data_IF_117117901631
#
_entry.id   IF_117117901631
#
_cell.length_a   1.000
_cell.length_b   1.000
_cell.length_c   1.000
_cell.angle_alpha   90.00
_cell.angle_beta   90.00
_cell.angle_gamma   90.00
#
_symmetry.space_group_name_H-M   'P 1'
#
loop_
_entity.id
_entity.type
_entity.pdbx_description
1 polymer ?
#
# COMPACT_ATOMS: atom_id res chain seq x y z
N UNK A 1 14.53 -0.74 2.90
CA UNK A 1 13.26 -0.97 2.32
C UNK A 1 13.37 -1.47 1.02
N UNK A 2 12.96 -2.67 0.43
CA UNK A 2 13.36 -2.89 -0.90
C UNK A 2 11.40 -2.68 -1.09
N UNK A 3 11.48 -2.07 -2.59
CA UNK A 3 10.48 -1.62 -2.38
C UNK A 3 9.01 -2.81 -2.24
N UNK A 4 7.99 -3.07 -2.10
CA UNK A 4 6.83 -3.65 -2.44
C UNK A 4 6.76 -4.33 -3.89
N UNK A 5 6.87 -5.26 -4.18
CA UNK A 5 6.54 -5.69 -5.57
C UNK A 5 5.93 -7.31 -5.67
N UNK A 6 4.45 -6.51 -5.44
CA UNK A 6 3.19 -7.49 -5.51
C UNK A 6 3.01 -8.34 -4.57
N UNK A 7 2.27 -9.23 -4.89
CA UNK A 7 1.97 -10.17 -3.66
C UNK A 7 2.91 -11.22 -3.70
N UNK A 8 3.83 -10.48 -2.71
CA UNK A 8 4.68 -10.71 -2.00
C UNK A 8 3.98 -11.46 -0.26
N UNK A 9 4.53 -12.41 0.40
CA UNK A 9 4.30 -12.96 1.34
C UNK A 9 4.84 -11.71 2.61
N UNK A 10 3.63 -10.81 3.33
CA UNK A 10 4.01 -10.22 4.50
C UNK A 10 4.82 -10.82 5.61
N UNK A 11 6.00 -10.36 6.09
CA UNK A 11 6.45 -11.05 6.94
C UNK A 11 7.04 -10.11 7.58
N UNK A 12 7.71 -10.31 9.04
CA UNK A 12 8.73 -9.90 9.56
C UNK A 12 9.66 -10.32 10.65
N UNK A 13 10.88 -10.12 10.90
CA UNK A 13 11.72 -10.39 11.55
C UNK A 13 11.81 -10.32 13.07
N UNK A 14 11.56 -10.86 14.05
CA UNK A 14 11.79 -10.65 15.49
C UNK A 14 12.98 -11.36 16.25
N UNK A 15 13.59 -10.40 16.75
CA UNK A 15 14.32 -10.76 17.78
C UNK A 15 14.19 -10.71 19.09
N UNK A 16 15.29 -11.80 20.02
CA UNK A 16 15.34 -11.50 21.18
C UNK A 16 15.63 -10.41 21.72
N UNK A 17 15.29 -9.09 22.36
CA UNK A 17 15.86 -7.69 22.77
C UNK A 17 17.35 -8.62 23.45
N UNK A 18 16.62 -8.96 24.67
CA UNK A 18 17.25 -9.19 26.06
C UNK A 18 19.05 -9.82 25.64
N UNK A 19 19.11 -11.35 24.37
CA UNK A 19 20.04 -11.70 24.13
C UNK A 19 20.45 -10.84 23.22
N UNK A 20 20.23 -9.87 21.83
CA UNK A 20 20.44 -8.82 21.93
C UNK A 20 21.77 -7.83 22.51
N UNK A 21 21.30 -7.42 23.21
CA UNK A 21 21.79 -6.69 23.96
C UNK A 21 22.94 -7.17 24.88
N UNK A 22 22.81 -8.83 24.88
CA UNK A 22 24.54 -9.48 25.69
C UNK A 22 24.84 -9.89 24.26
N UNK A 23 24.65 -9.46 23.21
CA UNK A 23 25.62 -9.28 21.95
C UNK A 23 25.66 -10.79 21.13
N UNK A 24 24.26 -11.79 21.68
CA UNK A 24 23.80 -12.48 21.15
C UNK A 24 22.55 -12.60 20.14
N UNK A 25 22.33 -12.69 18.45
CA UNK A 25 21.79 -12.53 17.47
C UNK A 25 20.47 -13.83 17.88
N UNK A 26 19.71 -14.08 18.27
CA UNK A 26 18.43 -14.82 18.37
C UNK A 26 17.35 -14.27 17.89
N UNK A 27 16.69 -15.05 16.82
CA UNK A 27 15.62 -14.22 15.71
C UNK A 27 14.93 -15.06 14.66
N UNK A 28 13.78 -14.47 14.38
CA UNK A 28 13.34 -15.60 13.01
C UNK A 28 12.22 -14.88 12.25
N UNK A 29 12.12 -15.00 11.04
CA UNK A 29 11.36 -14.41 10.69
C UNK A 29 9.59 -15.17 10.96
N UNK A 30 8.84 -14.27 10.61
CA UNK A 30 7.26 -14.56 10.95
C UNK A 30 6.47 -14.48 9.78
N UNK A 31 5.00 -14.89 9.79
CA UNK A 31 4.42 -14.44 8.71
C UNK A 31 3.16 -14.33 9.19
N UNK A 32 2.38 -12.43 9.63
CA UNK A 32 1.56 -12.42 10.32
C UNK A 32 -0.25 -13.16 9.76
N UNK A 33 -0.76 -13.44 10.49
CA UNK A 33 -1.17 -13.36 11.61
C UNK A 33 0.28 -14.33 13.13
N UNK A 34 0.81 -13.24 13.55
CA UNK A 34 1.81 -13.91 14.37
C UNK A 34 1.34 -14.37 15.80
N UNK A 35 1.79 -15.74 16.09
CA UNK A 35 1.01 -16.01 17.61
C UNK A 35 2.11 -15.79 18.55
N UNK A 36 1.72 -14.85 19.90
CA UNK A 36 2.38 -15.33 20.76
C UNK A 36 3.54 -15.80 21.41
N UNK A 37 2.84 -17.27 21.57
CA UNK A 37 3.48 -18.49 22.08
C UNK A 37 4.11 -18.92 21.50
N UNK A 38 4.20 -19.23 20.16
CA UNK A 38 4.84 -19.88 18.88
C UNK A 38 6.10 -19.02 18.86
N UNK A 39 5.94 -17.12 18.91
CA UNK A 39 7.32 -16.62 19.07
C UNK A 39 7.90 -16.51 20.31
N UNK A 40 7.22 -16.37 20.80
CA UNK A 40 8.30 -16.85 22.56
C UNK A 40 9.31 -18.24 22.50
N UNK A 41 8.69 -19.23 21.78
CA UNK A 41 9.33 -20.43 22.03
C UNK A 41 10.24 -20.56 21.04
N UNK A 42 10.19 -19.77 19.75
CA UNK A 42 11.22 -19.50 18.84
C UNK A 42 12.59 -18.58 18.87
N UNK A 43 12.17 -17.41 19.38
CA UNK A 43 13.15 -16.95 20.01
C UNK A 43 13.61 -16.78 21.08
N UNK A 44 13.59 -17.80 22.36
CA UNK A 44 13.74 -18.14 23.44
C UNK A 44 13.17 -16.69 24.12
N UNK A 45 12.31 -16.46 23.88
CA UNK A 45 11.17 -15.64 25.59
C UNK A 45 11.46 -16.20 26.88
N UNK A 46 11.57 -15.89 27.59
CA UNK A 46 11.19 -16.51 29.13
C UNK A 46 11.40 -15.71 30.02
N UNK A 47 11.20 -15.79 31.36
CA UNK A 47 11.13 -14.73 32.79
C UNK A 47 12.81 -14.05 32.72
N UNK A 48 13.49 -14.26 32.39
CA UNK A 48 14.75 -13.46 31.96
C UNK A 48 14.79 -12.90 30.99
N UNK A 49 14.25 -12.84 29.95
CA UNK A 49 14.24 -12.40 28.42
C UNK A 49 12.89 -11.94 28.04
N UNK A 50 12.64 -10.86 28.90
CA UNK A 50 10.81 -10.86 28.11
C UNK A 50 10.49 -10.16 27.09
N UNK A 51 11.54 -9.21 26.32
CA UNK A 51 11.10 -8.42 25.74
C UNK A 51 12.11 -8.61 24.16
N UNK A 52 11.12 -8.15 22.90
CA UNK A 52 11.32 -8.45 21.64
C UNK A 52 11.64 -7.43 20.96
N UNK A 53 11.96 -7.38 19.62
CA UNK A 53 11.78 -6.09 18.92
C UNK A 53 11.84 -6.73 17.17
N UNK A 54 11.21 -5.59 16.45
CA UNK A 54 11.35 -6.28 14.87
C UNK A 54 12.38 -5.63 14.66
N UNK A 55 13.46 -6.18 13.86
CA UNK A 55 14.80 -5.53 13.37
C UNK A 55 14.67 -5.30 11.83
N UNK A 56 13.81 -6.43 11.69
CA UNK A 56 13.60 -6.02 9.82
C UNK A 56 11.71 -6.36 9.22
N UNK A 57 11.71 -6.14 8.22
CA UNK A 57 10.14 -6.55 7.82
C UNK A 57 9.90 -6.15 6.26
N UNK A 58 9.09 -7.39 5.46
CA UNK A 58 8.51 -7.38 4.66
C UNK A 58 7.34 -6.64 4.65
N UNK A 59 6.84 -5.86 4.31
CA UNK A 59 5.29 -5.05 4.39
C UNK A 59 5.25 -4.05 3.61
N UNK A 60 3.54 -3.59 2.98
CA UNK A 60 3.59 -2.71 2.45
C UNK A 60 3.29 -1.64 2.95
N UNK A 61 3.53 -1.15 4.23
CA UNK A 61 3.36 -0.17 5.35
C UNK A 61 4.52 -0.16 6.23
N UNK A 62 4.74 1.27 6.64
CA UNK A 62 5.90 1.44 7.62
C UNK A 62 5.34 0.79 9.33
N UNK A 63 6.59 0.39 10.17
CA UNK A 63 6.03 -0.10 11.34
C UNK A 63 7.44 0.14 12.08
N UNK A 64 7.41 0.81 13.34
CA UNK A 64 8.49 1.01 14.52
C UNK A 64 8.62 -0.44 15.14
N UNK A 65 10.09 -0.69 15.22
CA UNK A 65 10.84 -1.48 15.71
C UNK A 65 10.57 -2.24 16.96
N UNK A 66 9.57 -1.39 17.66
CA UNK A 66 8.52 -1.79 18.97
C UNK A 66 6.97 -2.01 18.91
N UNK A 67 6.96 -1.63 17.62
CA UNK A 67 5.35 -2.14 17.43
C UNK A 67 5.03 -3.50 18.07
N UNK A 68 4.17 -3.39 18.62
CA UNK A 68 3.02 -4.89 19.19
C UNK A 68 2.87 -6.23 18.24
N UNK A 69 3.68 -7.25 18.54
CA UNK A 69 2.87 -8.05 17.60
C UNK A 69 1.19 -7.81 17.12
N UNK A 70 0.58 -7.98 17.86
CA UNK A 70 -1.14 -7.72 17.71
C UNK A 70 -1.23 -6.55 16.61
N UNK A 71 -0.55 -5.82 17.01
CA UNK A 71 -0.97 -4.10 16.14
C UNK A 71 -0.30 -4.37 14.62
N UNK A 72 0.54 -5.54 14.67
CA UNK A 72 1.13 -5.77 13.14
C UNK A 72 0.05 -6.73 12.28
N UNK A 73 -0.59 -7.90 13.17
CA UNK A 73 -1.17 -8.71 13.26
C UNK A 73 -2.75 -7.94 12.43
N UNK A 74 -3.17 -6.73 13.14
CA UNK A 74 -4.13 -6.15 13.03
C UNK A 74 -4.45 -5.14 11.60
N UNK A 75 -2.87 -4.71 11.22
CA UNK A 75 -2.56 -4.04 10.02
C UNK A 75 -2.42 -4.74 8.51
N UNK A 76 -1.76 -6.23 8.81
CA UNK A 76 -1.59 -7.43 8.06
C UNK A 76 -3.23 -8.21 7.89
N UNK A 77 -3.94 -7.73 8.54
CA UNK A 77 -5.63 -8.07 8.19
C UNK A 77 -6.03 -7.64 7.85
N UNK A 78 -5.86 -5.94 7.95
CA UNK A 78 -6.68 -4.83 6.92
C UNK A 78 -6.46 -5.02 5.80
N UNK A 79 -4.83 -5.28 5.37
CA UNK A 79 -4.66 -5.04 4.05
C UNK A 79 -4.97 -6.14 3.00
N UNK A 80 -5.44 -7.46 4.18
CA UNK A 80 -5.60 -8.09 3.42
C UNK A 80 -7.47 -8.42 3.13
N UNK A 81 -8.19 -7.49 3.52
CA UNK A 81 -9.21 -7.39 3.54
C UNK A 81 -9.47 -5.95 2.23
N UNK A 82 -8.48 -5.65 1.41
CA UNK A 82 -8.58 -4.51 1.00
C UNK A 82 -8.67 -4.96 -0.68
N UNK A 83 -9.04 -4.86 -1.87
CA UNK A 83 -9.21 -5.04 -2.85
C UNK A 83 -7.71 -5.58 -3.51
N UNK A 84 -7.72 -6.76 -4.46
CA UNK A 84 -6.18 -6.86 -4.92
C UNK A 84 -5.65 -5.75 -5.48
N UNK A 85 -6.07 -5.07 -6.33
CA UNK A 85 -5.58 -4.17 -7.25
C UNK A 85 -4.98 -2.79 -6.12
N UNK A 86 -5.52 -2.60 -4.95
CA UNK A 86 -4.83 -1.54 -4.48
C UNK A 86 -3.94 -2.13 -3.47
N UNK A 87 -3.93 -3.75 -2.94
CA UNK A 87 -2.71 -4.15 -2.29
C UNK A 87 -1.87 -4.34 -3.09
N UNK A 88 -2.05 -4.41 -4.20
CA UNK A 88 -0.81 -4.11 -5.18
C UNK A 88 0.01 -2.97 -5.11
N UNK A 89 -0.67 -2.04 -4.99
CA UNK A 89 0.05 -0.81 -5.42
C UNK A 89 -0.33 0.39 -3.80
N UNK A 90 -0.42 -0.60 -2.89
CA UNK A 90 -0.76 -0.03 -1.70
C UNK A 90 0.31 0.87 -1.20
N UNK A 91 1.80 0.89 -1.12
CA UNK A 91 3.08 1.64 -0.74
C UNK A 91 2.90 2.86 -1.44
N UNK A 92 2.87 2.91 -2.69
CA UNK A 92 2.25 4.49 -3.46
C UNK A 92 1.14 5.23 -3.19
N UNK A 93 0.16 4.33 -2.96
CA UNK A 93 -1.66 4.88 -2.69
C UNK A 93 -1.02 4.85 -1.38
N UNK A 94 -0.58 4.80 -0.32
CA UNK A 94 -0.43 5.17 0.98
C UNK A 94 0.02 6.68 0.96
N UNK A 95 0.94 7.25 0.66
CA UNK A 95 1.52 8.41 0.15
C UNK A 95 0.49 9.83 0.19
N UNK A 96 -0.85 9.24 -0.36
CA UNK A 96 -1.91 10.26 -0.43
C UNK A 96 -2.78 10.21 0.52
N UNK A 97 -2.77 9.32 1.64
CA UNK A 97 -3.22 8.87 3.02
C UNK A 97 -2.88 9.26 3.98
N UNK A 98 -3.34 9.47 5.16
CA UNK A 98 -2.19 9.88 6.80
C UNK A 98 -2.45 8.45 6.92
N UNK A 99 -2.62 7.83 7.03
CA UNK A 99 -2.28 6.22 7.87
C UNK A 99 -3.22 5.11 6.76
N UNK A 100 -3.06 3.98 7.28
CA UNK A 100 -3.19 2.77 6.77
C UNK A 100 -5.04 2.69 7.06
N UNK A 101 -5.59 2.94 8.09
CA UNK A 101 -6.80 2.94 8.37
C UNK A 101 -7.60 4.30 7.91
N UNK A 102 -6.91 5.09 7.35
CA UNK A 102 -7.32 6.53 6.51
C UNK A 102 -8.08 6.07 5.05
N UNK A 103 -6.74 5.02 4.28
CA UNK A 103 -6.59 4.76 3.13
C UNK A 103 -8.25 3.41 3.02
N UNK A 104 -7.96 2.99 4.42
CA UNK A 104 -9.36 1.26 4.35
C UNK A 104 -10.40 2.33 4.14
N UNK A 105 -10.97 3.40 5.31
CA UNK A 105 -12.10 4.30 4.96
C UNK A 105 -12.60 4.21 4.04
N UNK A 106 -11.25 5.02 3.14
CA UNK A 106 -11.63 5.79 1.12
C UNK A 106 -11.68 4.48 0.87
N UNK A 107 -11.38 3.61 0.97
CA UNK A 107 -11.21 2.10 -0.05
C UNK A 107 -12.05 2.42 -0.91
N UNK A 108 -13.37 1.91 -0.49
CA UNK A 108 -14.15 1.78 -1.96
C UNK A 108 -14.28 3.42 -2.69
N UNK A 109 -13.85 4.51 -1.98
CA UNK A 109 -14.00 5.87 -2.93
C UNK A 109 -13.08 6.00 -4.08
N UNK A 110 -12.00 4.90 -3.62
CA UNK A 110 -10.92 5.12 -4.75
C UNK A 110 -11.63 4.52 -6.15
N UNK A 111 -11.14 4.97 -7.16
CA UNK A 111 -11.39 4.47 -8.50
C UNK A 111 -10.05 3.99 -9.25
N UNK A 112 -9.92 2.93 -9.78
CA UNK A 112 -9.11 2.37 -10.35
C UNK A 112 -9.23 2.39 -12.11
N UNK A 113 -8.59 3.14 -13.38
CA UNK A 113 -8.45 2.73 -14.26
C UNK A 113 -7.11 1.66 -14.63
N UNK A 114 -7.74 0.73 -15.22
CA UNK A 114 -6.62 -0.38 -15.46
C UNK A 114 -5.94 -0.38 -16.65
N UNK A 115 -6.87 0.06 -17.49
CA UNK A 115 -6.15 0.54 -19.16
C UNK A 115 -5.53 1.71 -19.27
N UNK A 116 -5.25 2.75 -18.40
CA UNK A 116 -4.82 3.36 -18.26
C UNK A 116 -3.39 4.38 -18.29
N UNK A 117 -2.38 4.26 -18.67
CA UNK A 117 -0.78 3.84 -18.41
C UNK A 117 -0.82 5.42 -17.95
N UNK A 118 -0.99 6.50 -18.14
CA UNK A 118 -1.04 7.41 -18.23
C UNK A 118 -2.08 8.85 -18.08
N UNK A 119 -1.77 10.49 -17.76
CA UNK A 119 -3.00 11.15 -17.65
C UNK A 119 -3.44 11.29 -19.02
N UNK A 120 -3.02 11.15 -19.78
CA UNK A 120 -3.48 10.97 -21.21
C UNK A 120 -4.84 10.16 -21.90
N UNK A 121 -4.08 9.00 -21.66
CA UNK A 121 -4.79 7.89 -21.73
C UNK A 121 -6.53 8.21 -20.54
N UNK A 122 -6.31 8.79 -19.55
CA UNK A 122 -7.42 9.05 -18.60
C UNK A 122 -8.23 10.08 -19.29
N UNK A 123 -7.33 11.51 -19.58
CA UNK A 123 -8.20 11.90 -20.42
C UNK A 123 -9.05 11.67 -21.72
N UNK A 124 -8.26 11.07 -22.46
CA UNK A 124 -9.60 10.30 -23.87
C UNK A 124 -10.69 9.10 -23.06
N UNK A 125 -10.56 8.50 -21.82
CA UNK A 125 -11.56 7.94 -21.19
C UNK A 125 -12.36 9.06 -20.61
N UNK A 126 -12.22 10.27 -20.66
CA UNK A 126 -13.02 11.25 -19.63
C UNK A 126 -13.58 11.52 -20.81
N UNK A 127 -13.01 11.98 -21.71
CA UNK A 127 -13.84 12.65 -22.73
C UNK A 127 -14.58 11.96 -23.79
N UNK A 128 -13.69 10.57 -24.05
CA UNK A 128 -14.75 9.95 -24.90
C UNK A 128 -15.70 8.78 -24.75
N UNK A 129 -15.10 8.26 -23.79
CA UNK A 129 -16.22 7.33 -23.06
C UNK A 129 -16.76 7.87 -21.86
N UNK A 130 -16.86 8.57 -21.23
CA UNK A 130 -17.50 9.38 -20.00
C UNK A 130 -17.94 10.56 -20.66
N UNK A 131 -18.17 11.15 -22.14
CA UNK A 131 -18.44 12.53 -22.30
C UNK A 131 -18.64 13.89 -20.81
N UNK A 132 -17.51 13.55 -20.45
CA UNK A 132 -17.40 14.87 -19.85
C UNK A 132 -17.30 16.21 -20.18
N UNK A 133 -16.96 16.58 -21.57
CA UNK A 133 -17.21 17.95 -22.40
C UNK A 133 -18.21 17.64 -23.15
N UNK A 134 -19.57 16.55 -22.71
CA UNK A 134 -20.66 16.71 -23.65
C UNK A 134 -19.98 15.58 -25.12
N UNK A 135 -21.31 15.79 -25.90
CA UNK A 135 -21.15 14.90 -27.40
C UNK A 135 -20.14 15.69 -28.27
N UNK A 136 -19.16 15.34 -28.91
CA UNK A 136 -18.23 16.41 -29.58
C UNK A 136 -18.13 15.40 -30.65
N UNK A 137 -18.67 16.66 -31.83
CA UNK A 137 -18.64 16.69 -33.32
C UNK A 137 -17.46 15.54 -33.91
N UNK A 138 -17.19 14.71 -34.33
CA UNK A 138 -15.78 14.17 -35.35
C UNK A 138 -15.11 14.89 -36.11
N UNK A 139 -15.31 15.74 -36.59
CA UNK A 139 -14.53 17.04 -36.87
C UNK A 139 -14.24 18.33 -36.28
N UNK A 140 -14.18 18.38 -34.74
CA UNK A 140 -13.26 18.94 -34.10
C UNK A 140 -12.59 18.39 -32.87
N UNK A 141 -12.97 17.32 -32.83
CA UNK A 141 -11.85 16.13 -32.13
C UNK A 141 -10.14 16.11 -32.13
N UNK A 142 -10.04 16.08 -33.40
CA UNK A 142 -8.68 16.75 -33.61
C UNK A 142 -8.07 17.98 -33.43
N UNK A 143 -8.61 18.43 -32.55
CA UNK A 143 -8.19 19.81 -32.36
C UNK A 143 -8.53 19.77 -30.64
N UNK A 144 -8.96 18.88 -29.65
CA UNK A 144 -8.54 18.80 -28.77
C UNK A 144 -7.28 18.57 -28.06
N UNK A 145 -6.95 18.59 -26.93
CA UNK A 145 -5.40 19.08 -26.74
C UNK A 145 -5.31 17.64 -25.06
N UNK A 146 -5.60 16.29 -25.94
CA UNK A 146 -6.12 15.28 -24.26
C UNK A 146 -5.15 15.73 -23.21
N UNK A 147 -3.66 15.76 -23.87
CA UNK A 147 -2.80 15.86 -23.06
C UNK A 147 -2.83 16.90 -22.35
N UNK A 148 -3.43 18.29 -22.67
CA UNK A 148 -3.25 19.17 -21.55
C UNK A 148 -4.39 19.52 -21.05
N UNK A 149 -5.56 18.95 -21.08
CA UNK A 149 -7.05 18.01 -20.67
C UNK A 149 -6.61 16.87 -19.44
N UNK A 150 -5.84 16.11 -19.52
CA UNK A 150 -4.98 14.48 -18.97
C UNK A 150 -4.47 15.71 -17.44
N UNK A 151 -3.40 16.85 -18.09
CA UNK A 151 -2.49 17.43 -17.05
C UNK A 151 -3.62 18.05 -16.09
N UNK A 152 -4.54 18.72 -16.35
CA UNK A 152 -5.44 19.65 -15.91
C UNK A 152 -6.20 18.76 -14.64
N UNK A 153 -6.67 17.40 -15.13
CA UNK A 153 -7.19 16.58 -14.13
C UNK A 153 -6.15 16.52 -13.46
N UNK A 154 -4.75 16.06 -13.51
CA UNK A 154 -3.91 15.80 -12.80
C UNK A 154 -3.78 16.78 -11.89
N UNK A 155 -3.47 18.28 -11.84
CA UNK A 155 -3.23 19.69 -10.86
C UNK A 155 -4.65 19.14 -10.36
N UNK A 156 -5.81 19.21 -10.76
CA UNK A 156 -6.69 19.51 -10.06
C UNK A 156 -8.00 18.18 -9.16
N UNK A 157 -7.43 17.02 -9.43
CA UNK A 157 -7.77 15.96 -8.29
C UNK A 157 -6.22 15.16 -8.12
N UNK A 158 -6.77 14.24 -7.17
CA UNK A 158 -5.79 13.54 -6.72
C UNK A 158 -5.14 12.17 -7.54
N UNK A 159 -4.80 11.99 -8.11
CA UNK A 159 -4.41 11.05 -9.26
C UNK A 159 -2.91 9.99 -8.82
N UNK A 160 -3.44 8.83 -9.66
CA UNK A 160 -2.19 8.34 -8.64
C UNK A 160 -1.50 7.40 -10.07
N UNK A 161 -0.53 7.33 -10.98
CA UNK A 161 0.06 7.00 -11.86
C UNK A 161 0.87 6.06 -11.86
N UNK A 162 0.73 4.70 -12.16
CA UNK A 162 1.33 3.33 -11.32
C UNK A 162 1.38 2.48 -12.49
N UNK A 163 2.26 1.32 -12.31
CA UNK A 163 2.45 -0.06 -13.01
C UNK A 163 1.49 -0.92 -13.93
N UNK A 164 0.34 -0.36 -12.92
CA UNK A 164 -1.25 -1.21 -12.95
C UNK A 164 -2.46 -0.25 -13.54
N UNK A 165 -1.58 0.75 -13.59
CA UNK A 165 -3.02 1.75 -14.19
C UNK A 165 -3.18 3.07 -13.46
N UNK A 166 -3.71 3.84 -13.64
CA UNK A 166 -4.21 5.03 -12.85
C UNK A 166 -5.44 4.77 -11.63
N UNK A 167 -4.99 5.49 -10.73
CA UNK A 167 -5.78 5.18 -9.48
C UNK A 167 -6.03 7.09 -9.06
N UNK A 168 -7.31 6.88 -8.99
CA UNK A 168 -8.16 8.43 -8.42
C UNK A 168 -8.34 8.07 -7.04
N UNK A 169 -8.20 9.34 -6.21
CA UNK A 169 -8.22 9.04 -4.39
C UNK A 169 -8.64 10.01 -4.12
N UNK A 170 -10.06 10.29 -4.00
CA UNK A 170 -10.84 11.45 -4.18
C UNK A 170 -10.36 12.28 -2.43
N UNK A 171 -10.01 11.54 -1.66
CA UNK A 171 -9.78 12.55 -0.34
C UNK A 171 -8.35 12.14 0.29
#
# INVERSE_FOLDING_TARGET
VKGWCGIEEMRIYIANLGKYNEGELVGAWFTPPVDYDEMAERIGLNDRYEEYAIHDYELPFEIDEYTPIEEVNRLCEMVEDLPEDIQDELSELLGYYSSLEDLCEHADDIIHYPDCDDMTDVAYYFIDECQSLGEIPDRIRSYIDYEAYGRDLDLEGRFVVTNHGVFECPY
#
